data_IF_725657600732
#
_entry.id   IF_725657600732
#
_cell.length_a   1.000
_cell.length_b   1.000
_cell.length_c   1.000
_cell.angle_alpha   90.00
_cell.angle_beta   90.00
_cell.angle_gamma   90.00
#
_symmetry.space_group_name_H-M   'P 1'
#
loop_
_entity.id
_entity.type
_entity.pdbx_description
1 polymer ?
#
# COMPACT_ATOMS: atom_id res chain seq x y z
N UNK A 1 25.06 40.30 -7.87
CA UNK A 1 24.43 38.70 -8.91
C UNK A 1 24.19 37.75 -7.81
N UNK A 2 22.60 37.79 -7.22
CA UNK A 2 22.05 37.35 -6.03
C UNK A 2 21.59 35.60 -6.00
N UNK A 3 22.22 35.55 -6.78
CA UNK A 3 21.69 34.05 -6.62
C UNK A 3 22.88 32.50 -6.87
N UNK A 4 24.31 32.83 -6.46
CA UNK A 4 25.26 32.19 -7.03
C UNK A 4 24.71 30.65 -6.04
N UNK A 5 24.27 30.57 -4.44
CA UNK A 5 24.53 30.52 -3.66
C UNK A 5 23.18 29.32 -2.41
N UNK A 6 22.76 28.44 -3.37
CA UNK A 6 21.38 27.60 -2.77
C UNK A 6 22.54 26.35 -2.46
N UNK A 7 24.01 26.60 -3.18
CA UNK A 7 24.88 25.81 -2.68
C UNK A 7 25.51 25.97 -1.29
N UNK A 8 25.78 27.44 -1.04
CA UNK A 8 26.00 28.12 0.35
C UNK A 8 25.10 28.08 1.70
N UNK A 9 23.37 28.09 0.76
CA UNK A 9 22.16 27.55 2.15
C UNK A 9 22.69 26.07 2.40
N UNK A 10 22.60 25.10 1.15
CA UNK A 10 23.31 23.75 1.99
C UNK A 10 24.73 23.73 2.33
N UNK A 11 25.69 24.39 2.55
CA UNK A 11 26.74 24.76 2.92
C UNK A 11 27.35 25.93 3.56
N UNK A 12 26.40 26.17 4.69
CA UNK A 12 26.25 27.40 5.93
C UNK A 12 27.05 26.52 7.04
N UNK A 13 27.94 27.01 6.67
CA UNK A 13 29.60 26.37 7.17
C UNK A 13 29.37 24.86 7.43
N UNK A 14 29.34 23.92 6.40
CA UNK A 14 29.15 22.42 6.13
C UNK A 14 28.33 21.28 6.66
N UNK A 15 27.22 21.73 7.22
CA UNK A 15 26.31 21.25 8.12
C UNK A 15 25.04 20.75 7.22
N UNK A 16 24.67 21.44 6.24
CA UNK A 16 23.50 20.85 5.33
C UNK A 16 23.17 19.57 4.80
N UNK A 17 24.27 19.42 4.43
CA UNK A 17 24.19 18.04 3.77
C UNK A 17 23.84 16.74 5.19
N UNK A 18 24.15 17.02 6.37
CA UNK A 18 23.80 16.51 7.48
C UNK A 18 22.13 16.62 7.20
N UNK A 19 21.81 17.30 7.62
CA UNK A 19 20.27 17.80 7.47
C UNK A 19 19.34 16.96 6.85
N UNK A 20 19.60 17.20 5.50
CA UNK A 20 19.16 16.46 4.74
C UNK A 20 19.00 14.96 4.43
N UNK A 21 20.22 15.06 4.96
CA UNK A 21 20.13 12.93 4.85
C UNK A 21 19.40 12.61 6.38
N UNK A 22 19.62 13.56 7.50
CA UNK A 22 18.47 13.10 8.24
C UNK A 22 16.77 13.09 8.32
N UNK A 23 16.55 14.16 7.21
CA UNK A 23 15.55 14.05 7.07
C UNK A 23 15.03 13.60 5.60
N UNK A 24 15.98 12.86 5.03
CA UNK A 24 15.66 11.74 3.79
C UNK A 24 15.48 10.34 4.34
N UNK A 25 16.58 10.19 5.63
CA UNK A 25 16.47 9.02 6.47
C UNK A 25 14.84 8.87 7.23
N UNK A 26 14.29 9.72 7.85
CA UNK A 26 13.24 10.16 8.19
C UNK A 26 12.00 10.15 7.37
N UNK A 27 12.18 10.51 6.38
CA UNK A 27 10.97 10.53 4.79
C UNK A 27 11.36 9.12 4.50
N UNK A 28 12.29 8.72 4.52
CA UNK A 28 12.14 7.23 3.72
C UNK A 28 11.53 5.79 5.08
N UNK A 29 11.93 6.08 6.29
CA UNK A 29 11.71 5.02 7.38
C UNK A 29 9.92 5.38 7.21
N UNK A 30 9.50 6.76 7.44
CA UNK A 30 7.68 7.16 6.90
C UNK A 30 6.80 6.78 5.92
N UNK A 31 7.87 6.58 4.86
CA UNK A 31 7.10 6.21 3.25
C UNK A 31 7.40 4.77 3.44
N UNK A 32 8.09 3.86 4.14
CA UNK A 32 8.28 2.84 3.99
C UNK A 32 7.10 1.69 5.31
N UNK A 33 6.88 2.49 6.13
CA UNK A 33 5.70 2.24 6.91
C UNK A 33 4.53 2.55 6.73
N UNK A 34 4.08 3.88 5.97
CA UNK A 34 3.33 4.10 4.84
C UNK A 34 2.58 2.91 3.30
N UNK A 35 3.92 2.54 2.89
CA UNK A 35 3.41 1.77 2.02
C UNK A 35 3.52 0.40 2.39
N UNK A 36 3.84 -0.40 3.68
CA UNK A 36 4.08 -1.05 4.40
C UNK A 36 2.04 -1.25 4.79
N UNK A 37 1.67 -0.33 5.30
CA UNK A 37 0.26 -0.10 5.98
C UNK A 37 -0.65 -0.16 4.72
N UNK A 38 -0.26 0.42 3.72
CA UNK A 38 -1.50 0.38 2.34
C UNK A 38 -1.33 -0.76 1.91
N UNK A 39 0.33 -1.71 1.52
CA UNK A 39 0.41 -3.31 1.01
C UNK A 39 -0.68 -4.04 2.08
N UNK A 40 -0.61 -3.94 3.57
CA UNK A 40 -1.04 -4.68 4.33
C UNK A 40 -2.71 -4.40 3.99
N UNK A 41 -3.09 -3.52 3.98
CA UNK A 41 -4.62 -3.31 3.33
C UNK A 41 -5.09 -3.63 2.23
N UNK A 42 -4.15 -3.65 1.16
CA UNK A 42 -4.51 -4.52 -0.47
C UNK A 42 -4.66 -5.83 0.23
N UNK A 43 -3.70 -6.34 0.74
CA UNK A 43 -3.46 -7.62 0.94
C UNK A 43 -4.81 -8.52 1.39
N UNK A 44 -5.33 -7.63 2.91
CA UNK A 44 -6.25 -8.17 3.26
C UNK A 44 -7.93 -7.95 2.65
N UNK A 45 -7.78 -6.73 1.93
CA UNK A 45 -8.81 -7.05 0.74
C UNK A 45 -9.34 -8.21 -0.25
N UNK A 46 -7.83 -8.07 -0.97
CA UNK A 46 -7.99 -8.88 -1.65
C UNK A 46 -7.92 -10.62 -1.29
N UNK A 47 -7.99 -10.89 -0.38
CA UNK A 47 -8.07 -12.07 0.56
C UNK A 47 -9.55 -12.23 0.80
N UNK A 48 -10.36 -10.84 1.02
CA UNK A 48 -11.84 -11.00 1.33
C UNK A 48 -12.48 -11.35 0.21
N UNK A 49 -12.25 -10.85 -1.29
CA UNK A 49 -12.51 -10.77 -2.41
C UNK A 49 -12.28 -12.52 -3.19
N UNK A 50 -11.69 -13.17 -2.73
CA UNK A 50 -11.48 -14.73 -3.20
C UNK A 50 -11.91 -15.31 -2.49
N UNK A 51 -12.16 -14.97 -1.22
CA UNK A 51 -12.57 -16.01 -0.19
C UNK A 51 -14.88 -15.48 -0.91
N UNK A 52 -15.08 -14.50 -0.78
CA UNK A 52 -16.65 -14.26 -1.64
C UNK A 52 -16.66 -14.72 -2.69
N UNK A 53 -15.72 -14.96 -3.92
CA UNK A 53 -15.76 -15.45 -5.03
C UNK A 53 -15.96 -16.93 -4.70
N UNK A 54 -15.23 -17.80 -3.65
CA UNK A 54 -15.78 -19.62 -3.52
C UNK A 54 -16.81 -19.56 -2.72
N UNK A 55 -17.17 -18.52 -1.46
CA UNK A 55 -18.88 -18.35 -1.01
C UNK A 55 -19.76 -18.79 -2.31
N UNK A 56 -19.89 -17.87 -3.08
CA UNK A 56 -20.59 -17.66 -4.41
C UNK A 56 -20.43 -18.86 -5.60
N UNK A 57 -19.95 -19.52 -5.71
CA UNK A 57 -19.71 -21.13 -6.09
C UNK A 57 -20.40 -22.09 -5.42
N UNK A 58 -20.32 -22.26 -3.71
CA UNK A 58 -21.17 -22.95 -3.48
C UNK A 58 -22.64 -22.90 -3.33
N UNK A 59 -23.18 -22.05 -3.16
CA UNK A 59 -24.30 -21.51 -3.51
C UNK A 59 -25.17 -22.12 -4.65
N UNK A 60 -24.39 -21.89 -5.67
CA UNK A 60 -24.80 -22.37 -7.19
C UNK A 60 -24.87 -23.67 -7.58
N UNK A 61 -24.07 -24.68 -6.56
CA UNK A 61 -23.86 -26.02 -6.78
C UNK A 61 -25.30 -26.31 -5.97
N UNK A 62 -26.11 -25.79 -4.75
CA UNK A 62 -26.49 -26.41 -4.21
C UNK A 62 -28.18 -25.68 -4.52
N UNK A 63 -28.45 -25.72 -5.79
CA UNK A 63 -29.88 -25.82 -6.29
C UNK A 63 -29.65 -27.33 -6.65
N UNK A 64 -30.73 -27.54 -5.84
CA UNK A 64 -31.04 -29.30 -5.77
C UNK A 64 -31.44 -29.99 -6.97
N UNK A 65 -31.41 -30.10 -8.15
CA UNK A 65 -31.86 -31.15 -9.18
C UNK A 65 -32.89 -31.83 -8.53
N UNK A 66 -34.07 -31.49 -8.01
CA UNK A 66 -35.72 -31.86 -7.48
C UNK A 66 -36.64 -30.84 -8.35
N UNK A 67 -37.21 -30.58 -9.43
CA UNK A 67 -38.08 -31.57 -9.07
C UNK A 67 -38.16 -32.19 -10.94
N UNK A 68 -37.45 -33.44 -11.19
CA UNK A 68 -37.68 -34.21 -12.55
C UNK A 68 -38.50 -35.11 -11.50
N UNK A 69 -40.20 -35.50 -11.59
CA UNK A 69 -40.60 -36.98 -11.45
C UNK A 69 -42.04 -36.59 -10.26
N UNK A 70 -42.71 -36.17 -10.45
CA UNK A 70 -43.77 -36.54 -10.09
C UNK A 70 -44.84 -36.96 -11.32
N UNK A 71 -45.43 -38.00 -11.34
CA UNK A 71 -46.76 -38.43 -12.60
C UNK A 71 -47.89 -37.79 -12.28
#
# INVERSE_FOLDING_TARGET
MAFDSLHDFWTMNGHGPYVWTCYGVFFLVMATLVIGSILQRRRVIDRQRWQLKMARRQTATATPRTEEGTS
#
